data_IF_088254774049
#
_entry.id   IF_088254774049
#
_cell.length_a   1.000
_cell.length_b   1.000
_cell.length_c   1.000
_cell.angle_alpha   90.00
_cell.angle_beta   90.00
_cell.angle_gamma   90.00
#
_symmetry.space_group_name_H-M   'P 1'
#
loop_
_entity.id
_entity.type
_entity.pdbx_description
1 polymer ?
#
# COMPACT_ATOMS: atom_id res chain seq x y z
N UNK A 1 -4.23 -19.10 -13.34
CA UNK A 1 -3.79 -17.93 -13.14
C UNK A 1 -3.30 -18.12 -11.60
N UNK A 2 -1.78 -18.01 -11.92
CA UNK A 2 -1.29 -18.80 -10.13
C UNK A 2 -1.23 -17.79 -9.04
N UNK A 3 -1.96 -18.10 -8.08
CA UNK A 3 -1.81 -17.40 -7.11
C UNK A 3 -0.89 -16.74 -5.95
N UNK A 4 -0.92 -15.28 -6.38
CA UNK A 4 0.28 -14.80 -5.50
C UNK A 4 0.13 -14.68 -4.28
N UNK A 5 0.76 -15.46 -3.38
CA UNK A 5 0.29 -14.87 -2.11
C UNK A 5 1.42 -14.08 -1.34
N UNK A 6 0.79 -13.05 -0.26
CA UNK A 6 1.85 -12.49 0.44
C UNK A 6 1.78 -12.71 1.94
N UNK A 7 3.31 -12.99 2.31
CA UNK A 7 3.52 -12.59 3.82
C UNK A 7 3.50 -11.48 4.20
N UNK A 8 2.59 -11.10 5.66
CA UNK A 8 3.48 -9.58 5.90
C UNK A 8 4.38 -9.51 6.39
N UNK A 9 4.73 -8.58 6.15
CA UNK A 9 5.92 -7.79 6.24
C UNK A 9 6.15 -6.45 6.57
N UNK A 10 7.18 -6.18 7.36
CA UNK A 10 7.37 -4.72 7.59
C UNK A 10 8.39 -3.94 6.21
N UNK A 11 8.56 -3.45 5.25
CA UNK A 11 9.63 -2.50 4.52
C UNK A 11 9.49 -1.11 5.00
N UNK A 12 10.82 -0.45 4.73
CA UNK A 12 11.15 0.67 4.86
C UNK A 12 10.81 1.55 3.92
N UNK A 13 10.04 2.31 4.17
CA UNK A 13 10.44 3.15 3.19
C UNK A 13 11.39 4.56 2.27
N UNK A 14 11.56 4.58 1.09
CA UNK A 14 12.47 5.38 0.77
C UNK A 14 12.52 6.85 0.69
N UNK A 15 13.94 7.42 0.61
CA UNK A 15 13.51 9.17 0.61
C UNK A 15 12.64 9.42 -0.13
N UNK A 16 11.79 10.36 0.09
CA UNK A 16 10.63 11.02 -0.03
C UNK A 16 9.42 9.84 -0.78
N UNK A 17 9.45 8.67 -0.69
CA UNK A 17 8.53 7.43 -1.21
C UNK A 17 7.14 7.84 -1.09
N UNK A 18 6.64 7.93 -1.77
CA UNK A 18 4.93 7.74 -1.35
C UNK A 18 4.21 6.37 -1.07
N UNK A 19 3.19 6.23 0.13
CA UNK A 19 2.42 4.96 0.60
C UNK A 19 2.17 4.25 -0.97
N UNK A 20 1.48 4.77 -1.88
CA UNK A 20 1.03 4.25 -3.15
C UNK A 20 2.30 3.42 -3.99
N UNK A 21 3.60 4.04 -3.97
CA UNK A 21 4.47 3.72 -4.54
C UNK A 21 5.08 2.66 -4.18
N UNK A 22 5.08 2.73 -2.58
CA UNK A 22 5.51 1.23 -1.31
C UNK A 22 4.78 0.44 -1.67
N UNK A 23 3.47 0.37 -1.76
CA UNK A 23 2.58 -0.38 -2.54
C UNK A 23 2.43 -1.12 -3.54
N UNK A 24 2.90 -0.30 -4.55
CA UNK A 24 2.78 -0.86 -5.63
C UNK A 24 3.99 -1.58 -5.97
N UNK A 25 5.53 -1.27 -5.37
CA UNK A 25 6.21 -1.79 -5.29
C UNK A 25 6.62 -3.19 -5.12
N UNK A 26 5.46 -3.55 -4.00
CA UNK A 26 5.16 -5.17 -3.14
C UNK A 26 4.29 -5.62 -3.48
N UNK A 27 3.21 -5.38 -3.99
CA UNK A 27 1.79 -6.20 -4.44
C UNK A 27 1.91 -6.08 -5.70
N UNK A 28 2.46 -5.04 -6.30
CA UNK A 28 2.03 -4.78 -7.66
C UNK A 28 0.55 -4.73 -8.39
N UNK A 29 0.24 -3.48 -6.88
CA UNK A 29 -1.58 -3.53 -7.11
C UNK A 29 -2.14 -2.29 -6.07
N UNK A 30 -2.82 -1.77 -6.46
CA UNK A 30 -3.19 -0.39 -5.00
C UNK A 30 -4.34 -0.48 -4.70
N UNK A 31 -5.17 -1.11 -5.16
CA UNK A 31 -6.70 -1.21 -4.79
C UNK A 31 -7.12 -1.92 -3.01
N UNK A 32 -4.85 -2.38 -2.59
CA UNK A 32 -5.06 -2.62 -1.18
C UNK A 32 -4.37 -1.67 0.07
N UNK A 33 -4.71 -0.45 -1.08
CA UNK A 33 -3.88 1.06 -0.14
C UNK A 33 -5.15 1.26 0.70
N UNK A 34 -6.09 0.82 1.21
CA UNK A 34 -7.07 1.23 2.34
C UNK A 34 -6.49 -0.07 3.32
N UNK A 35 -6.66 -0.67 3.38
CA UNK A 35 -5.98 -2.23 3.96
C UNK A 35 -4.70 -1.47 4.59
N UNK A 36 -3.98 -1.00 3.99
CA UNK A 36 -2.38 -0.87 4.41
C UNK A 36 -2.53 0.45 4.97
N UNK A 37 -3.82 1.73 4.81
CA UNK A 37 -3.61 2.69 5.62
C UNK A 37 -4.56 2.29 6.99
N UNK A 38 -5.44 1.58 7.33
CA UNK A 38 -6.30 0.64 8.31
C UNK A 38 -4.71 0.20 9.34
N UNK A 39 -4.04 -0.58 8.66
CA UNK A 39 -2.76 -1.11 9.20
C UNK A 39 -1.47 -0.15 9.94
N UNK A 40 -1.67 0.29 9.44
CA UNK A 40 -0.48 2.12 9.47
C UNK A 40 -1.30 3.38 9.94
N UNK A 41 -2.26 3.58 10.47
CA UNK A 41 -2.94 4.63 11.09
C UNK A 41 -1.67 5.84 11.71
N UNK A 42 -1.09 5.16 12.72
CA UNK A 42 0.31 5.87 13.19
C UNK A 42 0.88 7.15 12.12
N UNK A 43 0.99 6.85 10.74
CA UNK A 43 1.50 7.46 9.84
C UNK A 43 0.33 8.87 9.87
N UNK A 44 -0.72 9.05 10.03
CA UNK A 44 -1.81 9.76 9.94
C UNK A 44 -1.16 10.47 11.26
N UNK A 45 -0.07 10.79 11.74
CA UNK A 45 0.40 11.59 13.33
C UNK A 45 1.30 12.42 12.72
N UNK A 46 2.14 11.75 11.31
CA UNK A 46 3.23 12.91 10.74
C UNK A 46 2.76 13.94 10.71
N UNK A 47 3.49 14.92 10.35
CA UNK A 47 3.49 16.02 9.62
C UNK A 47 2.97 16.17 7.89
N UNK A 48 2.06 16.76 7.61
CA UNK A 48 1.49 16.92 6.45
C UNK A 48 2.51 16.28 5.23
N UNK A 49 3.21 17.23 4.90
CA UNK A 49 4.58 17.01 4.37
C UNK A 49 4.92 15.51 4.36
N UNK A 50 5.20 14.88 5.38
CA UNK A 50 5.81 13.78 5.71
C UNK A 50 5.10 12.82 5.52
N UNK A 51 3.90 12.68 5.89
CA UNK A 51 2.52 11.84 5.13
C UNK A 51 2.52 11.97 3.91
N UNK A 52 2.95 12.54 3.35
CA UNK A 52 2.40 12.28 1.88
C UNK A 52 4.22 12.44 1.27
N UNK A 53 5.04 11.90 1.76
CA UNK A 53 6.43 11.91 1.04
C UNK A 53 6.81 11.47 2.28
N UNK A 54 7.62 9.85 2.44
CA UNK A 54 7.63 9.31 3.86
C UNK A 54 9.03 9.64 3.86
N UNK A 55 9.63 9.80 4.97
CA UNK A 55 10.97 9.87 5.23
C UNK A 55 12.16 8.50 4.77
N UNK A 56 13.03 8.60 4.24
CA UNK A 56 13.95 7.33 4.80
C UNK A 56 13.71 6.89 5.59
N UNK A 57 13.85 5.29 5.65
CA UNK A 57 13.50 4.59 7.14
C UNK A 57 12.25 4.12 7.71
N UNK A 58 11.43 5.55 7.11
CA UNK A 58 9.99 4.90 7.87
C UNK A 58 9.57 3.39 7.71
N UNK A 59 9.01 2.90 9.00
CA UNK A 59 8.61 1.55 8.82
C UNK A 59 7.15 1.83 8.50
N UNK A 60 6.83 0.67 7.40
CA UNK A 60 5.54 0.86 6.35
C UNK A 60 5.12 -0.96 6.98
N UNK A 61 4.02 -1.11 7.42
CA UNK A 61 3.57 -2.46 7.72
C UNK A 61 2.73 -3.11 6.68
N UNK A 62 2.82 -4.29 6.34
CA UNK A 62 2.01 -4.40 4.52
C UNK A 62 1.71 -5.62 5.22
N UNK A 63 0.73 -5.82 5.18
CA UNK A 63 -0.43 -6.91 5.38
C UNK A 63 0.07 -8.36 4.68
N UNK A 64 -0.32 -9.56 5.06
CA UNK A 64 -0.42 -10.45 4.11
C UNK A 64 -1.83 -10.84 3.44
N UNK A 65 -1.54 -11.00 1.52
CA UNK A 65 -2.96 -11.04 1.02
C UNK A 65 -2.69 -12.54 0.37
N UNK A 66 -3.99 -12.76 0.63
CA UNK A 66 -4.19 -14.36 -0.30
C UNK A 66 -5.76 -13.80 -0.84
N UNK A 67 -6.10 -12.90 -1.25
CA UNK A 67 -7.12 -12.74 -2.40
C UNK A 67 -6.65 -12.62 -3.83
N UNK A 68 -7.37 -12.50 -4.64
CA UNK A 68 -7.24 -11.91 -6.05
C UNK A 68 -8.16 -10.74 -6.08
N UNK A 69 -7.55 -9.67 -7.07
CA UNK A 69 -7.85 -8.50 -7.36
C UNK A 69 -9.11 -8.68 -7.98
N UNK A 70 -9.84 -7.38 -7.02
CA UNK A 70 -11.45 -7.39 -7.48
C UNK A 70 -11.51 -6.27 -8.47
N UNK A 71 -11.58 -7.24 -9.63
CA UNK A 71 -11.66 -6.02 -11.13
C UNK A 71 -13.21 -6.11 -11.28
N UNK A 72 -13.62 -5.12 -10.96
CA UNK A 72 -15.53 -4.94 -11.37
C UNK A 72 -15.20 -4.29 -12.62
N UNK A 73 -16.23 -5.36 -13.52
CA UNK A 73 -16.67 -4.50 -14.56
C UNK A 73 -17.57 -2.85 -14.43
N UNK A 74 -17.00 -1.91 -15.22
CA UNK A 74 -17.16 -0.31 -15.62
C UNK A 74 -17.36 -0.55 -16.29
N UNK A 75 -18.91 0.19 -17.16
CA UNK A 75 -19.42 0.36 -18.21
C UNK A 75 -19.50 2.28 -17.84
N UNK A 76 -18.20 2.55 -18.45
CA UNK A 76 -18.30 4.41 -18.60
C UNK A 76 -19.56 4.87 -19.16
N UNK A 77 -19.96 4.34 -20.51
CA UNK A 77 -20.74 4.88 -20.83
C UNK A 77 -22.06 4.12 -21.72
N UNK A 78 -23.53 4.78 -21.47
CA UNK A 78 -24.34 3.86 -21.90
C UNK A 78 -24.68 3.73 -23.43
#
# INVERSE_FOLDING_TARGET
MTRKSFDAQVLTAREGEMLDALVWRHYGRLDVLPLVLEANRQLARLPVAQMLRLPAGTPVFLPALNDQPVLPLVRIWS
#
